data_IF_476378480779
#
_entry.id   IF_476378480779
#
_cell.length_a   1.000
_cell.length_b   1.000
_cell.length_c   1.000
_cell.angle_alpha   90.00
_cell.angle_beta   90.00
_cell.angle_gamma   90.00
#
_symmetry.space_group_name_H-M   'P 1'
#
loop_
_entity.id
_entity.type
_entity.pdbx_description
1 polymer ?
#
# COMPACT_ATOMS: atom_id res chain seq x y z
N UNK A 1 -23.33 -0.71 -5.47
CA UNK A 1 -22.36 0.01 -6.66
C UNK A 1 -21.61 0.78 -5.70
N UNK A 2 -19.99 1.01 -5.73
CA UNK A 2 -18.93 1.55 -5.37
C UNK A 2 -19.14 3.03 -6.03
N UNK A 3 -18.43 4.45 -5.53
CA UNK A 3 -18.21 5.48 -5.83
C UNK A 3 -17.22 5.96 -5.47
N UNK A 4 -16.03 6.57 -6.73
CA UNK A 4 -15.00 6.98 -6.20
C UNK A 4 -14.85 7.76 -5.33
N UNK A 5 -15.52 8.06 -4.50
CA UNK A 5 -15.23 8.16 -3.02
C UNK A 5 -14.83 7.55 -1.49
N UNK A 6 -15.65 6.43 -2.22
CA UNK A 6 -15.67 5.01 -1.31
C UNK A 6 -14.01 4.10 -1.17
N UNK A 7 -13.62 4.44 0.03
CA UNK A 7 -12.43 3.58 -0.18
C UNK A 7 -12.25 2.35 -0.28
N UNK A 8 -11.14 2.43 -1.24
CA UNK A 8 -10.54 0.70 -1.77
C UNK A 8 -10.10 -0.42 -0.95
N UNK A 9 -10.40 0.20 0.83
CA UNK A 9 -10.35 -0.55 1.17
C UNK A 9 -11.14 -1.71 1.56
N UNK A 10 -12.54 -1.27 0.61
CA UNK A 10 -13.75 -1.99 1.42
C UNK A 10 -13.93 -3.26 0.28
N UNK A 11 -12.77 -3.20 -0.71
CA UNK A 11 -12.58 -4.05 -2.29
C UNK A 11 -11.19 -5.13 -1.69
N UNK A 12 -11.90 -6.75 -1.94
CA UNK A 12 -10.72 -7.49 -1.57
C UNK A 12 -10.04 -7.63 -2.61
N UNK A 13 -8.57 -8.46 -2.07
CA UNK A 13 -7.48 -8.27 -2.82
C UNK A 13 -7.56 -9.05 -4.13
N UNK A 14 -8.65 -10.17 -4.61
CA UNK A 14 -8.63 -11.07 -5.36
C UNK A 14 -10.54 -11.02 -6.51
N UNK A 15 -11.14 -9.99 -5.46
CA UNK A 15 -12.45 -9.60 -5.97
C UNK A 15 -12.32 -9.21 -7.31
N UNK A 16 -13.08 -9.73 -8.25
CA UNK A 16 -12.86 -9.27 -10.27
C UNK A 16 -13.91 -7.76 -9.79
N UNK A 17 -13.35 -6.65 -9.95
CA UNK A 17 -14.11 -4.92 -9.89
C UNK A 17 -14.77 -5.46 -11.48
N UNK A 18 -15.95 -5.62 -11.20
CA UNK A 18 -16.53 -5.00 -12.77
C UNK A 18 -17.22 -3.82 -12.81
N UNK A 19 -16.50 -2.68 -13.24
CA UNK A 19 -17.09 -1.60 -13.84
C UNK A 19 -18.38 -1.59 -15.01
N UNK A 20 -19.31 -1.12 -14.89
CA UNK A 20 -19.93 -0.47 -15.76
C UNK A 20 -19.85 1.10 -16.36
N UNK A 21 -19.74 1.01 -17.75
CA UNK A 21 -19.27 2.15 -18.19
C UNK A 21 -21.14 3.44 -18.56
N UNK A 22 -21.10 4.22 -17.96
CA UNK A 22 -22.14 5.12 -18.02
C UNK A 22 -22.57 5.83 -19.18
N UNK A 23 -23.77 6.01 -20.31
CA UNK A 23 -23.69 6.96 -21.17
C UNK A 23 -23.26 8.79 -20.72
N UNK A 24 -22.86 9.37 -21.53
CA UNK A 24 -22.43 10.97 -21.20
C UNK A 24 -23.99 11.34 -20.63
N UNK A 25 -23.65 11.51 -19.52
CA UNK A 25 -24.74 12.77 -18.71
C UNK A 25 -24.96 13.90 -19.42
N UNK A 26 -26.63 14.04 -20.00
CA UNK A 26 -26.89 15.55 -20.13
C UNK A 26 -27.03 16.11 -18.80
N UNK A 27 -26.72 17.52 -19.32
CA UNK A 27 -26.88 18.64 -17.96
C UNK A 27 -27.64 18.75 -17.61
N UNK A 28 -28.55 19.37 -16.16
CA UNK A 28 -29.94 19.16 -15.62
C UNK A 28 -30.45 20.38 -16.05
N UNK A 29 -29.92 20.88 -17.08
CA UNK A 29 -30.74 22.54 -17.76
C UNK A 29 -31.95 22.08 -18.77
N UNK A 30 -31.57 21.18 -19.59
CA UNK A 30 -33.54 20.53 -20.04
C UNK A 30 -33.50 19.34 -20.11
N UNK A 31 -34.86 19.49 -19.15
CA UNK A 31 -36.20 18.19 -19.20
C UNK A 31 -35.54 17.43 -17.84
N UNK A 32 -36.26 16.79 -17.48
CA UNK A 32 -36.02 15.59 -16.18
C UNK A 32 -35.75 14.42 -16.67
N UNK A 33 -34.02 14.04 -16.96
CA UNK A 33 -33.39 12.85 -17.67
C UNK A 33 -33.31 11.86 -16.26
N UNK A 34 -33.51 10.86 -16.53
CA UNK A 34 -32.93 9.44 -15.74
C UNK A 34 -32.21 8.40 -16.05
N UNK A 35 -31.11 8.14 -15.06
CA UNK A 35 -30.31 6.90 -15.17
C UNK A 35 -30.81 5.88 -14.70
N UNK A 36 -31.27 5.62 -16.09
CA UNK A 36 -30.94 3.74 -15.68
C UNK A 36 -30.33 2.54 -15.94
N UNK A 37 -30.55 1.85 -14.88
CA UNK A 37 -29.22 0.77 -14.56
C UNK A 37 -30.12 -0.32 -14.76
N UNK A 38 -29.91 -1.65 -15.49
CA UNK A 38 -30.93 -2.84 -15.40
C UNK A 38 -30.06 -3.91 -15.73
N UNK A 39 -30.62 -4.91 -15.32
CA UNK A 39 -30.28 -6.68 -15.89
C UNK A 39 -31.97 -7.46 -16.51
N UNK A 40 -31.81 -8.44 -17.11
CA UNK A 40 -32.61 -9.42 -17.39
C UNK A 40 -32.64 -10.71 -16.76
N UNK A 41 -33.91 -10.93 -16.38
CA UNK A 41 -34.27 -12.40 -15.41
C UNK A 41 -35.29 -12.90 -16.29
N UNK A 42 -34.95 -14.32 -16.12
CA UNK A 42 -35.54 -15.43 -16.73
C UNK A 42 -36.21 -15.62 -15.53
N UNK A 43 -37.60 -16.01 -15.51
CA UNK A 43 -38.92 -16.62 -14.58
C UNK A 43 -39.15 -17.84 -15.36
N UNK A 44 -38.91 -18.61 -14.05
CA UNK A 44 -39.18 -20.47 -14.43
C UNK A 44 -40.53 -20.79 -12.84
N UNK A 45 -41.46 -20.34 -12.87
CA UNK A 45 -42.28 -20.36 -11.60
C UNK A 45 -41.22 -19.80 -10.38
N UNK A 46 -40.76 -20.29 -9.69
CA UNK A 46 -39.89 -19.80 -8.29
C UNK A 46 -39.15 -19.53 -8.36
N UNK A 47 -38.12 -19.85 -9.79
CA UNK A 47 -36.53 -19.83 -10.01
C UNK A 47 -36.46 -18.65 -10.96
N UNK A 48 -36.01 -17.65 -10.46
CA UNK A 48 -34.99 -16.27 -11.42
C UNK A 48 -33.96 -16.60 -11.13
N UNK A 49 -33.31 -16.40 -12.66
CA UNK A 49 -32.00 -16.64 -13.16
C UNK A 49 -31.67 -15.60 -14.01
N UNK A 50 -30.90 -14.71 -13.45
CA UNK A 50 -29.83 -13.76 -14.37
C UNK A 50 -29.46 -14.23 -16.01
N UNK A 51 -29.23 -13.21 -16.56
CA UNK A 51 -29.04 -13.57 -18.36
C UNK A 51 -28.55 -12.23 -18.92
N UNK A 52 -27.03 -12.42 -19.46
CA UNK A 52 -26.52 -11.32 -20.33
C UNK A 52 -26.16 -9.92 -19.37
N UNK A 53 -25.03 -9.24 -20.18
CA UNK A 53 -24.66 -8.53 -19.26
C UNK A 53 -25.57 -7.29 -18.85
N UNK A 54 -25.04 -6.72 -17.76
CA UNK A 54 -26.36 -5.53 -17.38
C UNK A 54 -25.64 -4.65 -18.43
N UNK A 55 -27.09 -3.33 -18.07
CA UNK A 55 -26.83 -2.38 -19.26
C UNK A 55 -27.48 -0.75 -18.69
N UNK A 56 -27.17 0.17 -19.00
CA UNK A 56 -26.88 1.72 -19.16
C UNK A 56 -27.78 2.60 -20.17
N UNK A 57 -28.75 3.36 -19.68
CA UNK A 57 -29.18 4.29 -20.36
C UNK A 57 -29.44 5.59 -19.67
N UNK A 58 -29.67 6.56 -20.81
CA UNK A 58 -30.36 8.23 -19.88
C UNK A 58 -31.79 8.12 -20.39
N UNK A 59 -32.62 8.40 -20.29
CA UNK A 59 -33.78 8.75 -20.54
C UNK A 59 -34.64 9.67 -19.91
N UNK A 60 -35.67 10.28 -20.92
CA UNK A 60 -36.27 11.31 -20.51
C UNK A 60 -37.57 10.42 -19.35
N UNK A 61 -37.74 11.68 -18.60
CA UNK A 61 -39.31 10.93 -17.34
C UNK A 61 -40.20 10.87 -17.80
N UNK A 62 -40.23 11.63 -19.03
CA UNK A 62 -41.99 11.81 -20.43
C UNK A 62 -41.87 10.94 -20.84
N UNK A 63 -40.85 9.82 -21.27
CA UNK A 63 -41.15 8.52 -21.99
C UNK A 63 -42.17 7.66 -21.97
N UNK A 64 -43.22 7.55 -22.47
CA UNK A 64 -44.24 6.26 -22.49
C UNK A 64 -43.83 4.98 -21.92
N UNK A 65 -44.51 3.90 -21.77
CA UNK A 65 -44.34 2.82 -21.34
C UNK A 65 -44.15 2.19 -22.60
N UNK A 66 -44.39 2.50 -23.90
CA UNK A 66 -44.11 1.54 -25.17
C UNK A 66 -42.81 2.08 -25.70
N UNK A 67 -42.12 3.23 -25.47
CA UNK A 67 -41.44 4.16 -25.91
C UNK A 67 -40.01 3.53 -25.00
N UNK A 68 -40.67 3.62 -23.86
CA UNK A 68 -39.59 2.68 -22.72
C UNK A 68 -39.17 1.34 -23.14
N UNK A 69 -39.95 0.71 -23.37
CA UNK A 69 -39.62 -0.79 -23.84
C UNK A 69 -39.12 -0.75 -25.05
N UNK A 70 -39.58 0.20 -25.70
CA UNK A 70 -38.66 0.25 -27.19
C UNK A 70 -37.28 0.24 -27.24
N UNK A 71 -36.57 1.63 -26.09
CA UNK A 71 -35.60 2.35 -25.94
C UNK A 71 -34.79 0.75 -25.07
N UNK A 72 -35.03 0.35 -24.10
CA UNK A 72 -34.37 -0.49 -23.81
C UNK A 72 -34.05 -1.50 -24.20
N UNK A 73 -35.51 -2.41 -25.45
CA UNK A 73 -34.71 -3.54 -26.60
C UNK A 73 -33.64 -3.13 -27.35
N UNK A 74 -34.09 -1.15 -27.77
CA UNK A 74 -32.90 -1.21 -28.72
C UNK A 74 -31.34 -0.73 -27.91
N UNK A 75 -31.34 -0.57 -27.06
CA UNK A 75 -29.88 -0.47 -25.82
C UNK A 75 -29.27 -2.12 -25.97
N UNK A 76 -30.36 -2.53 -25.89
CA UNK A 76 -30.05 -4.39 -26.38
C UNK A 76 -29.60 -4.94 -27.45
N UNK A 77 -29.11 -4.42 -28.51
CA UNK A 77 -29.59 -4.68 -29.56
C UNK A 77 -28.79 -5.90 -29.76
N UNK A 78 -27.48 -5.92 -29.58
CA UNK A 78 -26.62 -6.64 -29.60
C UNK A 78 -26.72 -8.29 -29.19
N UNK A 79 -27.89 -8.49 -28.31
CA UNK A 79 -28.84 -9.60 -27.69
C UNK A 79 -29.90 -9.88 -28.18
N UNK A 80 -30.69 -8.74 -28.67
CA UNK A 80 -31.91 -8.92 -29.01
C UNK A 80 -31.78 -9.23 -30.74
N UNK A 81 -33.09 -10.06 -31.56
CA UNK A 81 -32.69 -10.33 -32.59
C UNK A 81 -33.30 -9.39 -33.81
N UNK A 82 -32.53 -8.98 -34.80
CA UNK A 82 -33.23 -7.93 -35.43
C UNK A 82 -33.97 -7.85 -36.27
N UNK A 83 -35.18 -8.75 -36.01
CA UNK A 83 -36.25 -8.85 -36.51
C UNK A 83 -36.91 -8.18 -35.40
N UNK A 84 -36.62 -8.09 -34.41
CA UNK A 84 -37.48 -7.34 -32.86
C UNK A 84 -37.32 -5.85 -33.00
N UNK A 85 -36.22 -5.52 -33.63
CA UNK A 85 -35.75 -4.36 -33.47
C UNK A 85 -36.28 -3.37 -34.55
N UNK A 86 -36.81 -4.31 -35.80
CA UNK A 86 -37.24 -3.43 -36.85
C UNK A 86 -39.06 -3.60 -37.46
N UNK A 87 -39.19 -4.19 -36.13
CA UNK A 87 -40.93 -4.73 -36.28
C UNK A 87 -41.83 -3.82 -35.11
N UNK A 88 -43.15 -3.75 -35.19
CA UNK A 88 -43.80 -3.06 -34.21
C UNK A 88 -44.34 -4.25 -33.06
N UNK A 89 -43.40 -3.82 -31.85
CA UNK A 89 -43.60 -4.67 -30.74
C UNK A 89 -45.12 -4.57 -29.59
N UNK A 90 -46.04 -5.22 -29.30
CA UNK A 90 -46.58 -5.30 -28.06
C UNK A 90 -46.24 -4.46 -26.91
N UNK A 91 -47.19 -3.76 -26.06
CA UNK A 91 -46.10 -3.60 -24.69
C UNK A 91 -46.69 -4.50 -24.14
N UNK A 92 -45.52 -4.69 -22.93
CA UNK A 92 -45.92 -6.26 -22.13
C UNK A 92 -44.49 -7.23 -22.71
N UNK A 93 -43.57 -7.38 -23.09
CA UNK A 93 -43.31 -8.32 -23.40
C UNK A 93 -41.97 -9.07 -22.28
N UNK A 94 -41.80 -7.83 -21.70
CA UNK A 94 -41.43 -8.65 -20.40
C UNK A 94 -41.36 -7.69 -19.20
N UNK A 95 -42.25 -8.12 -17.83
CA UNK A 95 -42.24 -7.18 -16.73
C UNK A 95 -40.96 -6.26 -16.28
N UNK A 96 -41.47 -4.62 -16.33
CA UNK A 96 -40.33 -3.37 -15.43
C UNK A 96 -40.63 -4.06 -14.21
N UNK A 97 -39.65 -4.78 -13.27
CA UNK A 97 -39.34 -4.06 -12.24
C UNK A 97 -38.56 -3.28 -11.70
N UNK A 98 -38.67 -2.43 -10.48
CA UNK A 98 -38.00 -1.48 -9.89
C UNK A 98 -37.15 -2.71 -8.76
N UNK A 99 -35.86 -2.53 -8.66
CA UNK A 99 -35.03 -3.15 -7.54
C UNK A 99 -35.04 -2.55 -6.47
N UNK A 100 -35.67 -2.13 -5.49
CA UNK A 100 -35.79 -2.17 -3.61
C UNK A 100 -34.33 -2.17 -3.32
N UNK A 101 -33.71 -0.96 -2.66
CA UNK A 101 -32.37 -1.33 -1.52
C UNK A 101 -32.90 -1.40 -0.24
N UNK A 102 -33.80 -1.26 0.13
CA UNK A 102 -34.60 -1.92 1.53
C UNK A 102 -35.05 -3.14 1.93
N UNK A 103 -35.79 -3.68 0.42
CA UNK A 103 -36.37 -5.11 1.08
C UNK A 103 -35.55 -6.27 2.03
N UNK A 104 -35.95 -6.61 3.59
CA UNK A 104 -35.90 -7.93 3.69
C UNK A 104 -36.34 -8.54 3.14
N UNK A 105 -35.39 -9.91 2.90
CA UNK A 105 -36.04 -11.10 1.81
C UNK A 105 -37.52 -11.62 2.28
N UNK A 106 -38.57 -11.23 2.71
CA UNK A 106 -39.23 -11.96 3.14
C UNK A 106 -41.05 -11.02 2.43
N UNK A 107 -41.05 -12.22 1.70
CA UNK A 107 -42.81 -11.82 0.49
C UNK A 107 -41.91 -10.96 -0.55
N UNK A 108 -41.60 -11.37 -1.66
CA UNK A 108 -41.96 -10.65 -3.19
C UNK A 108 -43.21 -10.35 -3.08
N UNK A 109 -43.74 -9.20 -3.59
CA UNK A 109 -44.30 -8.67 -4.63
C UNK A 109 -44.11 -6.73 -4.40
N UNK A 110 -43.15 -6.94 -4.99
CA UNK A 110 -43.14 -5.25 -5.41
C UNK A 110 -43.58 -5.51 -6.56
N UNK A 111 -45.07 -4.56 -6.91
CA UNK A 111 -45.75 -4.68 -8.38
C UNK A 111 -44.62 -4.24 -9.53
N UNK A 112 -44.99 -4.74 -10.39
CA UNK A 112 -44.09 -4.30 -11.51
C UNK A 112 -44.76 -3.24 -12.15
N UNK A 113 -43.87 -2.56 -13.04
CA UNK A 113 -44.78 -1.28 -13.43
C UNK A 113 -45.33 -1.92 -14.15
N UNK A 114 -47.00 -0.79 -14.20
CA UNK A 114 -47.62 -1.47 -14.84
C UNK A 114 -47.81 -0.92 -16.68
N UNK A 115 -48.03 -1.42 -17.32
CA UNK A 115 -48.04 -1.22 -18.88
C UNK A 115 -48.61 -0.31 -19.10
N UNK A 116 -49.78 -0.55 -18.75
CA UNK A 116 -51.47 0.78 -18.65
C UNK A 116 -50.33 2.67 -17.81
N UNK A 117 -49.83 2.15 -17.68
CA UNK A 117 -49.46 3.63 -16.90
C UNK A 117 -48.39 4.25 -18.33
N UNK A 118 -49.33 5.82 -18.04
CA UNK A 118 -48.63 6.57 -19.53
C UNK A 118 -47.57 7.27 -19.64
N UNK A 119 -46.88 7.54 -18.16
CA UNK A 119 -45.43 8.17 -17.71
C UNK A 119 -45.03 7.08 -16.37
N UNK A 120 -44.26 5.86 -16.92
CA UNK A 120 -43.70 5.02 -15.52
C UNK A 120 -42.47 5.44 -14.92
N UNK A 121 -41.77 6.68 -15.40
CA UNK A 121 -41.12 7.65 -14.89
C UNK A 121 -41.30 8.32 -13.87
N UNK A 122 -42.28 8.62 -13.55
CA UNK A 122 -43.17 9.54 -12.58
C UNK A 122 -43.60 8.31 -11.37
N UNK A 123 -43.82 7.41 -11.69
CA UNK A 123 -44.16 6.49 -10.11
C UNK A 123 -43.61 6.70 -8.98
N UNK A 124 -44.23 6.59 -8.00
CA UNK A 124 -44.20 6.62 -6.35
C UNK A 124 -43.11 5.81 -5.91
N UNK A 125 -42.53 4.34 -7.21
CA UNK A 125 -41.65 3.65 -6.84
C UNK A 125 -40.25 3.96 -7.49
N UNK A 126 -40.76 4.55 -8.28
CA UNK A 126 -39.49 5.22 -9.44
C UNK A 126 -38.91 6.88 -8.08
N UNK A 127 -40.07 7.47 -7.29
CA UNK A 127 -39.18 8.16 -6.42
C UNK A 127 -38.44 7.70 -5.26
N UNK A 128 -38.98 6.68 -4.92
CA UNK A 128 -38.30 5.89 -3.54
C UNK A 128 -37.22 5.16 -4.49
N UNK A 129 -37.41 4.68 -4.92
CA UNK A 129 -35.40 3.93 -5.60
C UNK A 129 -34.85 5.46 -5.86
N UNK A 130 -34.99 6.77 -6.51
CA UNK A 130 -33.99 8.11 -6.70
C UNK A 130 -33.77 8.42 -5.10
N UNK A 131 -34.93 8.65 -3.59
CA UNK A 131 -34.56 9.06 -2.56
C UNK A 131 -33.74 8.03 -1.58
N UNK A 132 -33.57 6.70 -2.24
CA UNK A 132 -32.11 5.77 -1.72
C UNK A 132 -30.78 5.92 -2.31
N UNK A 133 -31.00 6.65 -3.54
CA UNK A 133 -30.00 6.77 -4.29
C UNK A 133 -28.92 7.92 -3.06
N UNK A 134 -27.95 7.74 -1.85
CA UNK A 134 -27.18 8.55 -1.49
C UNK A 134 -26.37 9.60 -2.19
N UNK A 135 -26.18 10.98 -1.82
CA UNK A 135 -25.45 11.88 -2.73
C UNK A 135 -23.89 11.38 -2.85
N UNK A 136 -23.39 10.59 -2.36
CA UNK A 136 -22.23 10.30 -1.87
C UNK A 136 -21.88 8.85 -2.65
N UNK A 137 -23.19 8.00 -3.14
CA UNK A 137 -22.79 7.31 -4.51
C UNK A 137 -22.77 7.03 -5.30
N UNK A 138 -22.45 8.36 -6.35
CA UNK A 138 -22.47 8.62 -7.55
C UNK A 138 -23.93 8.57 -8.22
N UNK A 139 -23.82 9.05 -9.61
CA UNK A 139 -24.65 9.91 -10.31
C UNK A 139 -26.50 8.85 -9.91
N UNK A 140 -27.27 10.12 -9.68
CA UNK A 140 -28.67 9.20 -9.37
C UNK A 140 -29.44 8.37 -10.57
N UNK A 141 -29.73 7.14 -10.16
CA UNK A 141 -30.00 6.09 -10.85
C UNK A 141 -31.29 5.40 -10.22
N UNK A 142 -31.94 4.66 -11.37
CA UNK A 142 -33.04 3.71 -10.43
C UNK A 142 -32.30 2.35 -11.04
N UNK A 143 -32.32 1.18 -10.22
CA UNK A 143 -32.01 -0.05 -10.85
C UNK A 143 -33.27 -0.83 -11.26
N UNK A 144 -33.70 -1.21 -12.55
CA UNK A 144 -34.65 -2.33 -12.77
C UNK A 144 -33.61 -3.75 -12.80
N UNK A 145 -35.04 -4.41 -12.88
CA UNK A 145 -35.04 -5.86 -13.35
C UNK A 145 -36.43 -5.76 -14.13
N UNK A 146 -35.58 -6.64 -15.90
CA UNK A 146 -36.57 -7.00 -16.34
C UNK A 146 -36.62 -8.44 -16.50
N UNK A 147 -38.09 -8.71 -16.18
CA UNK A 147 -38.62 -9.87 -15.91
C UNK A 147 -38.99 -10.71 -17.41
N UNK A 148 -38.77 -11.80 -18.01
CA UNK A 148 -38.81 -12.75 -19.03
C UNK A 148 -39.54 -14.27 -18.64
N UNK A 149 -40.31 -14.24 -19.25
CA UNK A 149 -40.76 -15.36 -19.52
C UNK A 149 -39.77 -16.70 -20.68
N UNK A 150 -39.97 -18.00 -20.49
CA UNK A 150 -39.29 -18.87 -21.11
C UNK A 150 -39.92 -18.17 -22.83
N UNK A 151 -40.59 -18.69 -23.22
CA UNK A 151 -41.37 -18.40 -24.87
C UNK A 151 -41.07 -17.18 -25.11
N UNK A 152 -41.08 -15.80 -24.23
CA UNK A 152 -40.87 -14.46 -25.28
C UNK A 152 -39.69 -14.27 -24.87
N UNK A 153 -38.54 -15.21 -23.68
CA UNK A 153 -36.70 -14.80 -24.10
C UNK A 153 -36.49 -15.84 -25.42
N UNK A 154 -37.10 -16.95 -25.65
CA UNK A 154 -36.70 -17.76 -26.52
C UNK A 154 -36.93 -17.50 -28.27
N UNK A 155 -38.06 -16.48 -28.47
CA UNK A 155 -37.95 -16.06 -29.60
C UNK A 155 -37.64 -14.69 -29.89
N UNK A 156 -36.87 -13.84 -28.53
CA UNK A 156 -36.38 -12.28 -28.80
C UNK A 156 -34.87 -12.16 -28.68
N UNK A 157 -34.03 -13.09 -27.63
CA UNK A 157 -33.27 -13.22 -27.39
C UNK A 157 -32.13 -14.01 -27.57
N UNK A 158 -31.47 -13.60 -29.04
CA UNK A 158 -30.11 -14.57 -29.94
C UNK A 158 -28.90 -15.30 -28.85
N UNK A 159 -28.59 -14.20 -28.22
CA UNK A 159 -26.98 -14.07 -26.89
C UNK A 159 -27.74 -13.72 -25.87
N UNK A 160 -27.17 -14.66 -25.18
CA UNK A 160 -27.58 -14.61 -23.45
C UNK A 160 -26.46 -14.63 -22.63
N UNK A 161 -25.58 -14.35 -23.48
CA UNK A 161 -23.99 -14.41 -22.69
C UNK A 161 -23.62 -12.69 -22.00
N UNK A 162 -22.76 -13.29 -21.22
CA UNK A 162 -22.28 -12.10 -20.54
C UNK A 162 -20.44 -11.03 -21.39
N UNK A 163 -21.24 -10.00 -22.08
CA UNK A 163 -20.37 -9.51 -22.99
C UNK A 163 -19.26 -8.74 -21.59
N UNK A 164 -18.07 -9.14 -21.46
CA UNK A 164 -17.10 -8.35 -20.50
C UNK A 164 -16.05 -8.11 -21.12
N UNK A 165 -15.59 -6.70 -21.32
CA UNK A 165 -14.21 -6.23 -21.97
C UNK A 165 -13.17 -6.55 -20.78
N UNK A 166 -12.63 -7.24 -20.70
CA UNK A 166 -10.60 -6.95 -19.70
C UNK A 166 -10.08 -5.88 -20.21
N UNK A 167 -10.23 -4.66 -19.29
CA UNK A 167 -9.64 -3.46 -19.15
C UNK A 167 -8.15 -3.60 -19.39
N UNK A 168 -7.39 -2.83 -19.98
CA UNK A 168 -5.79 -2.93 -20.32
C UNK A 168 -4.86 -3.08 -19.05
N UNK A 169 -5.14 -2.14 -17.91
CA UNK A 169 -4.34 -2.68 -16.74
C UNK A 169 -4.47 -3.72 -16.08
N UNK A 170 -5.48 -5.16 -16.47
CA UNK A 170 -5.54 -6.04 -16.10
C UNK A 170 -4.17 -7.17 -16.86
N UNK A 171 -4.78 -6.65 -18.20
CA UNK A 171 -3.82 -7.47 -19.10
C UNK A 171 -2.29 -7.11 -18.91
N UNK A 172 -2.39 -5.32 -18.41
CA UNK A 172 -0.71 -4.94 -18.05
C UNK A 172 0.01 -5.79 -16.59
N UNK A 173 -1.14 -5.91 -15.57
CA UNK A 173 -0.87 -6.81 -14.49
C UNK A 173 -0.45 -8.22 -14.65
N UNK A 174 -0.98 -9.21 -15.46
CA UNK A 174 -1.60 -10.43 -15.90
C UNK A 174 0.55 -10.85 -16.49
N UNK A 175 0.35 -9.59 -17.41
CA UNK A 175 2.19 -9.62 -18.31
C UNK A 175 3.03 -9.47 -17.46
N UNK A 176 2.97 -8.36 -16.52
CA UNK A 176 4.00 -8.43 -15.68
C UNK A 176 4.07 -9.60 -14.65
N UNK A 177 3.11 -10.03 -14.00
CA UNK A 177 2.96 -11.49 -13.12
C UNK A 177 3.92 -12.28 -13.86
N UNK A 178 3.71 -12.72 -15.09
CA UNK A 178 4.09 -13.74 -16.06
C UNK A 178 5.55 -13.11 -16.47
N UNK A 179 6.27 -11.98 -16.87
CA UNK A 179 7.64 -11.99 -16.72
C UNK A 179 8.41 -11.81 -15.36
N UNK A 180 7.60 -12.21 -14.22
CA UNK A 180 8.15 -12.09 -12.64
C UNK A 180 8.66 -10.98 -12.08
N UNK A 181 7.72 -9.87 -12.46
CA UNK A 181 7.38 -8.71 -11.96
C UNK A 181 8.25 -7.98 -10.96
N UNK A 182 9.89 -7.67 -11.44
CA UNK A 182 10.68 -6.98 -10.68
C UNK A 182 10.47 -5.14 -10.57
N UNK A 183 10.25 -4.64 -9.96
CA UNK A 183 10.53 -3.00 -9.58
C UNK A 183 11.84 -2.80 -8.62
N UNK A 184 11.82 -1.64 -9.08
CA UNK A 184 13.57 -0.98 -9.26
C UNK A 184 13.05 -0.03 -7.80
N UNK A 185 13.99 -0.06 -6.72
CA UNK A 185 14.49 0.98 -5.76
C UNK A 185 14.05 2.39 -5.84
N UNK A 186 14.35 3.00 -7.46
CA UNK A 186 14.00 4.12 -7.37
C UNK A 186 12.73 4.30 -7.87
N UNK A 187 12.02 3.52 -8.90
CA UNK A 187 10.66 3.69 -8.65
C UNK A 187 10.02 3.67 -7.32
N UNK A 188 10.65 2.88 -6.50
CA UNK A 188 9.86 2.82 -5.24
C UNK A 188 9.84 4.69 -4.55
N UNK A 189 11.07 5.14 -5.26
CA UNK A 189 11.11 6.41 -4.35
C UNK A 189 10.15 7.22 -5.14
N UNK A 190 10.30 7.25 -6.33
CA UNK A 190 9.48 7.82 -7.46
C UNK A 190 7.91 7.87 -6.92
N UNK A 191 7.54 6.62 -6.51
CA UNK A 191 6.24 6.64 -6.07
C UNK A 191 5.98 7.36 -4.90
N UNK A 192 7.16 6.86 -3.83
CA UNK A 192 7.11 7.67 -2.33
C UNK A 192 6.81 9.04 -2.29
N UNK A 193 7.34 10.15 -3.56
CA UNK A 193 7.57 11.30 -3.58
C UNK A 193 6.70 11.82 -4.85
N UNK A 194 5.87 11.33 -5.14
CA UNK A 194 4.63 11.66 -6.10
C UNK A 194 3.60 12.40 -5.52
N UNK A 195 3.11 13.51 -6.49
CA UNK A 195 2.08 14.17 -5.56
C UNK A 195 0.49 12.73 -5.42
N UNK A 196 0.01 13.02 -4.26
CA UNK A 196 -1.39 12.06 -3.64
C UNK A 196 -2.55 13.09 -3.84
N UNK A 197 -3.89 13.03 -4.10
CA UNK A 197 -4.57 13.16 -3.25
C UNK A 197 -5.45 12.67 -2.52
N UNK A 198 -5.18 13.68 -1.20
CA UNK A 198 -6.24 13.37 -0.12
C UNK A 198 -8.25 13.05 0.12
N UNK A 199 -8.33 11.55 0.20
CA UNK A 199 -9.47 11.71 -0.06
C UNK A 199 -10.43 12.38 1.28
N UNK A 200 -12.12 12.21 0.68
CA UNK A 200 -12.93 12.98 2.14
C UNK A 200 -12.14 12.38 3.33
N UNK A 201 -12.12 10.89 3.51
CA UNK A 201 -11.02 10.79 5.18
C UNK A 201 -10.41 11.07 5.68
N UNK A 202 -9.14 11.02 4.94
CA UNK A 202 -8.57 11.88 5.53
C UNK A 202 -7.89 13.39 5.24
N UNK A 203 -8.88 13.79 4.44
CA UNK A 203 -8.70 15.23 4.12
C UNK A 203 -8.21 16.61 5.18
N UNK A 204 -7.45 16.92 4.29
CA UNK A 204 -6.96 17.81 5.51
C UNK A 204 -7.09 19.03 5.96
N UNK A 205 -7.54 19.20 6.95
CA UNK A 205 -8.22 20.73 7.54
C UNK A 205 -7.42 21.95 7.36
N UNK A 206 -8.16 22.33 6.51
CA UNK A 206 -7.66 24.39 6.04
C UNK A 206 -8.21 25.39 7.30
N UNK A 207 -7.19 25.75 7.91
CA UNK A 207 -7.46 26.82 8.78
C UNK A 207 -8.06 28.16 8.30
N UNK A 208 -7.97 28.37 6.89
CA UNK A 208 -8.31 29.39 6.59
C UNK A 208 -9.72 29.22 6.65
N UNK A 209 -9.85 28.36 5.84
CA UNK A 209 -11.53 28.00 5.15
C UNK A 209 -12.40 27.17 6.33
N UNK A 210 -11.99 26.92 7.57
CA UNK A 210 -12.40 26.24 8.75
C UNK A 210 -13.09 24.52 8.09
N UNK A 211 -12.73 24.36 7.44
CA UNK A 211 -13.28 23.08 7.09
C UNK A 211 -12.26 22.09 6.31
N UNK A 212 -12.41 20.63 6.32
CA UNK A 212 -11.91 19.76 5.80
C UNK A 212 -11.64 19.83 4.52
N UNK A 213 -10.50 19.56 3.53
CA UNK A 213 -10.76 20.07 2.29
C UNK A 213 -9.60 19.00 1.53
N UNK A 214 -10.41 18.15 0.16
CA UNK A 214 -9.39 17.65 -0.44
C UNK A 214 -8.30 18.26 -1.17
N UNK A 215 -7.08 17.81 -1.37
CA UNK A 215 -5.78 19.05 -0.98
C UNK A 215 -4.84 17.84 -2.17
N UNK A 216 -3.69 18.64 -3.10
CA UNK A 216 -2.67 17.52 -3.55
C UNK A 216 -1.87 17.52 -2.49
N UNK A 217 -1.19 16.17 -1.95
CA UNK A 217 -0.27 16.28 -0.98
C UNK A 217 1.06 16.08 -1.62
N UNK A 218 2.25 16.71 -1.73
CA UNK A 218 3.88 15.74 -2.45
C UNK A 218 4.40 15.73 -0.72
N UNK A 219 5.41 14.52 -1.04
CA UNK A 219 5.85 14.86 0.15
C UNK A 219 7.56 14.77 -0.65
N UNK A 220 8.47 15.30 0.10
CA UNK A 220 10.34 15.05 -0.28
C UNK A 220 11.38 15.30 0.75
N UNK A 221 12.27 14.60 0.25
CA UNK A 221 13.70 14.73 0.96
C UNK A 221 13.79 15.84 1.00
N UNK A 222 14.25 16.21 2.55
CA UNK A 222 14.67 18.10 2.29
C UNK A 222 16.46 17.34 2.58
N UNK A 223 16.63 16.75 3.56
CA UNK A 223 18.25 16.03 3.76
C UNK A 223 18.37 14.86 4.14
N UNK A 224 19.24 14.19 3.43
CA UNK A 224 19.84 12.62 3.82
C UNK A 224 20.63 12.45 5.08
N UNK A 225 20.44 11.18 5.87
CA UNK A 225 21.56 10.37 7.03
C UNK A 225 22.67 10.21 6.28
N UNK A 226 24.01 10.00 7.07
CA UNK A 226 25.17 9.45 6.96
C UNK A 226 24.22 7.59 7.39
N UNK A 227 23.87 7.02 7.38
CA UNK A 227 23.17 6.05 7.61
C UNK A 227 21.59 5.88 7.32
N UNK A 228 21.16 5.41 5.83
CA UNK A 228 20.01 6.02 5.27
C UNK A 228 19.30 4.04 5.51
N UNK A 229 18.57 4.01 6.74
CA UNK A 229 17.19 2.70 6.56
C UNK A 229 15.73 3.16 5.88
N UNK A 230 15.54 1.71 4.85
CA UNK A 230 15.02 2.12 4.08
C UNK A 230 14.06 0.95 4.39
N UNK A 231 12.69 0.68 4.25
CA UNK A 231 12.06 -0.10 5.11
C UNK A 231 10.69 -0.05 3.57
N UNK A 232 10.86 -1.58 2.94
CA UNK A 232 9.86 -1.67 2.03
C UNK A 232 8.67 -2.04 2.61
N UNK A 233 7.65 -1.03 2.49
CA UNK A 233 6.13 -1.25 3.05
C UNK A 233 5.44 -2.72 2.44
N UNK A 234 6.09 -3.96 2.63
CA UNK A 234 5.14 -4.88 2.08
C UNK A 234 4.08 -5.64 3.18
N UNK A 235 3.78 -5.13 3.62
CA UNK A 235 2.58 -5.97 4.77
C UNK A 235 1.49 -4.81 4.87
N UNK A 236 0.21 -5.50 4.06
CA UNK A 236 -0.58 -4.86 4.49
C UNK A 236 -1.56 -5.34 5.31
N UNK A 237 -2.36 -4.50 6.50
CA UNK A 237 -3.38 -4.94 7.39
C UNK A 237 -4.58 -4.70 6.58
N UNK A 238 -6.04 -5.08 6.59
CA UNK A 238 -6.88 -5.04 6.38
C UNK A 238 -8.01 -4.90 7.56
N UNK A 239 -8.62 -4.08 7.11
CA UNK A 239 -10.01 -3.07 8.34
C UNK A 239 -9.80 -4.15 9.37
N UNK A 240 -10.63 -3.78 10.85
CA UNK A 240 -10.50 -4.21 11.75
C UNK A 240 -11.57 -5.54 11.96
N UNK A 241 -12.91 -4.97 10.91
CA UNK A 241 -13.63 -6.40 10.84
C UNK A 241 -12.86 -7.45 10.05
N UNK A 242 -11.83 -7.54 10.24
CA UNK A 242 -10.94 -8.61 9.04
C UNK A 242 -9.55 -9.28 9.48
N UNK A 243 -9.45 -10.25 9.82
CA UNK A 243 -8.39 -10.65 10.53
C UNK A 243 -7.06 -10.63 9.31
N UNK A 244 -7.12 -10.73 8.06
CA UNK A 244 -5.83 -11.04 7.02
C UNK A 244 -5.24 -9.57 6.77
N UNK A 245 -3.95 -10.30 7.38
CA UNK A 245 -2.79 -9.79 6.77
C UNK A 245 -1.79 -10.18 5.56
N UNK A 246 -2.17 -9.33 4.46
CA UNK A 246 -0.92 -10.22 2.96
C UNK A 246 0.23 -9.12 3.05
N UNK A 247 1.32 -9.94 2.44
CA UNK A 247 2.53 -9.56 1.89
C UNK A 247 2.83 -9.79 0.76
N UNK A 248 3.33 -8.74 0.21
CA UNK A 248 3.90 -8.52 -1.38
C UNK A 248 4.67 -8.86 -1.54
N UNK A 249 4.89 -10.00 -2.13
CA UNK A 249 6.45 -10.65 -2.56
C UNK A 249 6.73 -10.30 -4.05
N UNK A 250 6.37 -9.02 -4.71
CA UNK A 250 7.02 -8.71 -5.85
C UNK A 250 8.44 -8.44 -5.34
N UNK A 251 9.32 -8.82 -6.79
CA UNK A 251 10.80 -8.64 -6.28
C UNK A 251 11.11 -6.66 -6.44
N UNK A 252 11.90 -6.26 -5.49
CA UNK A 252 12.48 -4.87 -5.86
C UNK A 252 14.16 -5.12 -6.10
N UNK A 253 14.16 -4.46 -7.17
CA UNK A 253 15.97 -4.66 -7.45
C UNK A 253 16.31 -3.50 -6.79
N UNK A 254 17.77 -3.44 -6.31
CA UNK A 254 18.22 -2.85 -5.26
C UNK A 254 20.00 -2.41 -5.93
N UNK A 255 20.50 -1.19 -5.88
CA UNK A 255 21.76 -1.10 -5.89
C UNK A 255 22.87 -1.67 -4.74
N UNK A 256 23.31 -2.64 -5.00
CA UNK A 256 24.16 -2.71 -3.76
C UNK A 256 25.41 -1.95 -3.50
N UNK A 257 25.55 -0.85 -4.46
CA UNK A 257 26.76 0.30 -4.58
C UNK A 257 25.97 1.31 -5.19
N UNK A 258 26.78 2.34 -4.89
CA UNK A 258 26.88 3.45 -5.63
C UNK A 258 25.70 4.11 -5.90
N UNK A 259 24.55 4.07 -5.11
CA UNK A 259 23.44 4.54 -5.20
C UNK A 259 22.97 5.89 -5.08
N UNK A 260 22.48 7.31 -5.91
CA UNK A 260 22.69 8.32 -5.77
C UNK A 260 21.07 8.95 -5.61
N UNK A 261 21.42 9.27 -4.24
CA UNK A 261 19.93 9.47 -3.99
C UNK A 261 20.13 11.36 -4.11
N UNK A 262 20.61 11.85 -4.94
CA UNK A 262 20.36 13.28 -5.39
C UNK A 262 19.21 13.65 -6.32
N UNK A 263 18.84 12.65 -7.29
CA UNK A 263 17.49 12.68 -8.05
C UNK A 263 16.21 13.00 -6.74
N UNK A 264 16.10 12.21 -5.40
CA UNK A 264 15.21 12.35 -4.80
C UNK A 264 14.92 13.24 -3.76
N UNK A 265 16.26 14.10 -3.57
CA UNK A 265 16.03 15.22 -2.79
C UNK A 265 15.32 16.92 -3.41
N UNK A 266 15.11 17.62 -2.17
CA UNK A 266 13.57 18.31 -2.48
C UNK A 266 14.38 19.49 -2.74
N UNK A 267 15.23 19.83 -3.97
CA UNK A 267 16.13 20.82 -4.17
C UNK A 267 14.66 22.68 -4.36
N UNK A 268 14.73 22.94 -3.24
CA UNK A 268 13.50 23.97 -3.52
C UNK A 268 13.49 24.91 -5.03
N UNK A 269 12.39 24.74 -5.66
CA UNK A 269 12.05 24.64 -7.01
C UNK A 269 12.58 26.00 -7.85
N UNK A 270 14.01 25.54 -8.49
CA UNK A 270 14.64 26.40 -9.15
C UNK A 270 14.62 25.61 -10.74
N UNK A 271 13.90 26.09 -11.59
CA UNK A 271 13.84 25.47 -13.03
C UNK A 271 15.42 25.35 -13.50
N UNK A 272 15.02 24.24 -14.55
CA UNK A 272 16.10 24.12 -15.55
C UNK A 272 16.09 25.35 -16.68
N UNK A 273 17.08 26.58 -16.70
CA UNK A 273 17.25 26.88 -17.31
C UNK A 273 18.53 27.35 -17.47
N UNK A 274 19.13 27.73 -18.71
CA UNK A 274 20.85 28.26 -18.76
C UNK A 274 20.54 29.55 -18.46
N UNK A 275 21.42 30.42 -17.76
CA UNK A 275 22.10 31.44 -18.16
C UNK A 275 23.08 31.85 -17.39
N UNK A 276 24.36 32.09 -17.30
CA UNK A 276 25.43 32.97 -16.25
C UNK A 276 25.02 33.78 -16.24
N UNK A 277 24.54 34.29 -14.41
CA UNK A 277 24.87 35.76 -13.88
C UNK A 277 25.63 35.82 -12.16
N UNK A 278 25.87 36.30 -12.11
CA UNK A 278 26.52 36.06 -10.87
C UNK A 278 25.89 37.51 -10.04
N UNK A 279 25.25 36.95 -8.57
CA UNK A 279 24.64 37.76 -7.65
C UNK A 279 24.91 37.33 -6.39
N UNK A 280 25.33 38.17 -5.60
CA UNK A 280 25.67 38.19 -4.42
C UNK A 280 24.31 37.76 -3.49
N UNK A 281 24.25 37.06 -2.51
CA UNK A 281 23.56 36.88 -1.47
C UNK A 281 24.05 36.52 0.11
N UNK A 282 24.35 37.41 0.43
CA UNK A 282 25.28 37.39 1.59
C UNK A 282 23.36 37.29 2.73
N UNK A 283 23.48 36.85 3.95
CA UNK A 283 22.90 36.39 5.25
C UNK A 283 22.20 35.25 5.12
N UNK A 284 22.50 34.35 5.44
CA UNK A 284 22.23 33.09 6.96
C UNK A 284 22.30 32.86 7.98
N UNK A 285 21.48 33.42 8.66
CA UNK A 285 22.29 33.37 9.79
C UNK A 285 21.57 31.78 10.58
N UNK A 286 22.80 31.24 11.48
CA UNK A 286 21.54 29.87 12.01
C UNK A 286 22.87 29.73 13.17
N UNK A 287 22.75 29.71 14.51
CA UNK A 287 23.61 29.55 15.37
C UNK A 287 24.44 28.75 16.31
N UNK A 288 24.15 27.66 14.96
CA UNK A 288 24.44 26.11 15.96
C UNK A 288 25.30 25.76 14.21
N UNK A 289 25.70 26.45 13.11
CA UNK A 289 26.53 25.76 12.34
C UNK A 289 27.79 26.98 12.10
N UNK A 290 28.60 26.37 12.84
CA UNK A 290 30.49 26.62 12.30
C UNK A 290 30.66 27.20 11.03
N UNK A 291 31.13 28.05 10.47
CA UNK A 291 31.30 27.80 8.79
C UNK A 291 32.88 27.06 8.50
N UNK A 292 32.13 25.87 7.74
CA UNK A 292 33.10 25.00 7.08
C UNK A 292 34.04 25.28 6.07
N UNK A 293 35.37 25.93 6.24
CA UNK A 293 36.21 26.45 5.22
C UNK A 293 35.99 25.44 3.80
N UNK A 294 35.66 26.44 2.83
CA UNK A 294 35.31 25.96 1.97
C UNK A 294 36.81 25.89 0.78
N UNK A 295 37.21 24.37 1.06
CA UNK A 295 38.24 24.49 0.10
C UNK A 295 37.50 23.95 -1.66
N UNK A 296 38.04 24.01 -2.33
CA UNK A 296 37.07 24.16 -3.79
C UNK A 296 38.00 23.07 -4.67
N UNK A 297 36.91 23.17 -5.07
CA UNK A 297 37.18 20.89 -6.01
C UNK A 297 37.09 20.35 -5.81
N UNK A 298 35.82 20.15 -5.38
CA UNK A 298 35.33 18.60 -4.91
C UNK A 298 34.18 18.41 -6.36
N UNK A 299 33.73 17.44 -6.53
CA UNK A 299 32.16 17.14 -7.68
C UNK A 299 31.21 16.94 -7.09
N UNK A 300 30.16 17.66 -6.56
CA UNK A 300 29.12 17.80 -5.51
C UNK A 300 28.26 16.29 -5.60
N UNK A 301 28.75 15.27 -6.76
CA UNK A 301 28.19 14.38 -7.17
C UNK A 301 28.28 12.68 -6.26
N UNK A 302 28.96 12.82 -5.18
CA UNK A 302 29.58 12.05 -4.15
C UNK A 302 29.25 12.28 -2.86
N UNK A 303 28.78 13.06 -2.44
CA UNK A 303 27.68 13.70 -1.37
C UNK A 303 26.67 12.65 -0.74
N UNK A 304 25.83 12.33 -1.75
CA UNK A 304 24.73 11.47 -1.45
C UNK A 304 24.66 10.25 -2.09
N UNK A 305 25.80 9.61 -2.39
CA UNK A 305 26.54 8.45 -3.06
C UNK A 305 26.15 7.52 -1.89
N UNK A 306 25.68 6.32 -1.44
CA UNK A 306 25.20 5.44 -0.40
C UNK A 306 25.73 4.24 -1.00
N UNK A 307 26.09 2.95 -0.35
CA UNK A 307 26.69 1.28 -0.75
C UNK A 307 25.95 1.01 0.88
N UNK A 308 25.04 -0.19 0.12
CA UNK A 308 24.39 -1.58 0.77
C UNK A 308 25.84 -2.10 1.98
N UNK A 309 25.61 -2.31 2.94
CA UNK A 309 25.50 -2.93 4.22
C UNK A 309 24.96 -4.08 4.87
N UNK A 310 23.87 -3.57 4.93
CA UNK A 310 22.80 -5.12 5.48
C UNK A 310 21.16 -4.74 5.01
N UNK A 311 21.12 -6.07 4.74
CA UNK A 311 19.79 -6.32 4.59
C UNK A 311 19.16 -7.41 5.53
N UNK A 312 18.06 -6.49 6.15
CA UNK A 312 16.73 -7.62 7.28
C UNK A 312 15.92 -8.38 6.01
N UNK A 313 15.90 -10.05 6.19
CA UNK A 313 15.06 -10.40 5.39
C UNK A 313 13.80 -11.08 6.04
N UNK A 314 12.81 -10.93 5.70
CA UNK A 314 11.48 -11.53 5.93
C UNK A 314 10.84 -12.71 4.97
N UNK A 315 11.15 -14.32 5.97
CA UNK A 315 10.02 -15.00 5.16
C UNK A 315 8.91 -15.14 5.80
N UNK A 316 8.03 -16.08 4.99
CA UNK A 316 6.59 -15.88 5.83
C UNK A 316 5.73 -15.44 4.53
N UNK A 317 4.31 -15.99 4.61
CA UNK A 317 3.07 -15.52 3.72
C UNK A 317 2.98 -14.02 4.78
N UNK A 318 2.58 -13.79 5.87
CA UNK A 318 1.44 -13.00 6.37
C UNK A 318 2.29 -11.87 7.69
N UNK A 319 1.85 -11.28 8.17
CA UNK A 319 2.87 -10.65 9.63
C UNK A 319 2.95 -11.42 10.69
N UNK A 320 1.61 -12.47 11.13
CA UNK A 320 1.17 -13.68 11.96
C UNK A 320 3.00 -14.15 11.89
N UNK A 321 2.80 -15.06 11.08
CA UNK A 321 3.51 -16.20 11.33
C UNK A 321 4.62 -16.13 10.21
N UNK A 322 6.55 -15.96 10.70
CA UNK A 322 7.40 -15.48 9.77
C UNK A 322 8.74 -15.81 10.20
N UNK A 323 9.41 -15.27 9.81
CA UNK A 323 11.24 -15.56 10.16
C UNK A 323 11.84 -14.51 9.76
N UNK A 324 13.12 -14.02 10.18
CA UNK A 324 14.05 -12.74 9.98
C UNK A 324 15.35 -13.54 9.69
N UNK A 325 15.80 -12.93 8.97
CA UNK A 325 17.12 -13.17 8.77
C UNK A 325 17.81 -11.86 8.04
N UNK A 326 19.15 -11.97 8.63
CA UNK A 326 20.15 -10.83 8.11
C UNK A 326 20.75 -10.98 6.60
N UNK A 327 21.47 -10.23 6.04
CA UNK A 327 22.99 -10.42 5.28
C UNK A 327 23.63 -9.01 5.83
N UNK A 328 24.25 -9.30 6.43
CA UNK A 328 25.52 -8.13 6.35
C UNK A 328 26.82 -8.16 5.61
N UNK A 329 27.24 -7.20 5.21
CA UNK A 329 28.42 -7.41 5.07
C UNK A 329 29.20 -6.85 6.10
N UNK A 330 30.52 -8.14 6.27
CA UNK A 330 31.59 -7.42 7.33
C UNK A 330 32.62 -6.47 6.70
N UNK A 331 33.14 -5.63 7.48
CA UNK A 331 33.76 -4.47 7.36
C UNK A 331 35.91 -4.68 7.49
N UNK A 332 35.57 -6.24 7.47
CA UNK A 332 37.06 -6.28 8.02
C UNK A 332 37.65 -7.22 6.26
N UNK A 333 37.01 -8.06 6.22
CA UNK A 333 37.35 -9.41 4.78
C UNK A 333 36.40 -9.00 3.61
N UNK A 334 35.65 -7.61 3.72
CA UNK A 334 34.65 -6.95 2.75
C UNK A 334 33.57 -7.87 2.07
N UNK A 335 33.10 -9.31 2.88
CA UNK A 335 32.65 -10.21 2.77
C UNK A 335 31.00 -10.56 3.13
N UNK A 336 30.08 -10.75 2.40
CA UNK A 336 28.43 -10.83 2.68
C UNK A 336 28.24 -12.41 3.41
N UNK A 337 27.41 -11.81 4.85
CA UNK A 337 27.47 -13.23 5.63
C UNK A 337 25.96 -13.40 6.11
N UNK A 338 25.26 -14.32 6.08
CA UNK A 338 23.47 -14.66 6.26
C UNK A 338 24.09 -15.09 7.78
N UNK A 339 22.99 -14.04 8.47
CA UNK A 339 22.81 -14.12 9.90
C UNK A 339 21.37 -15.35 10.22
N UNK A 340 21.37 -16.36 10.42
CA UNK A 340 20.31 -17.24 10.51
C UNK A 340 19.92 -17.55 12.01
N UNK A 341 19.59 -16.78 12.48
CA UNK A 341 19.98 -16.86 14.57
C UNK A 341 21.33 -17.12 14.74
N UNK A 342 21.25 -18.21 15.43
CA UNK A 342 22.30 -19.01 15.75
C UNK A 342 23.47 -19.65 14.47
N UNK A 343 23.03 -19.56 13.34
CA UNK A 343 24.14 -19.99 12.24
C UNK A 343 24.51 -18.52 10.85
N UNK A 344 25.88 -18.99 10.69
CA UNK A 344 26.22 -17.72 10.25
C UNK A 344 26.88 -18.35 8.89
N UNK A 345 26.42 -18.03 7.91
CA UNK A 345 27.12 -18.56 6.56
C UNK A 345 27.17 -17.52 5.26
N UNK A 346 28.77 -17.86 4.60
CA UNK A 346 29.44 -16.72 4.04
C UNK A 346 28.04 -17.02 2.27
N UNK A 347 27.07 -15.41 2.13
CA UNK A 347 26.98 -15.16 1.59
C UNK A 347 27.33 -14.70 -0.22
N UNK A 348 27.63 -14.74 -1.37
CA UNK A 348 28.02 -14.18 -2.80
C UNK A 348 26.98 -12.90 -3.21
N UNK A 349 27.64 -11.92 -3.45
CA UNK A 349 26.92 -10.24 -4.16
C UNK A 349 25.62 -11.10 -4.72
N UNK A 350 25.96 -11.46 -5.94
CA UNK A 350 24.78 -12.70 -6.69
C UNK A 350 23.52 -13.18 -6.18
N UNK A 351 23.62 -13.23 -4.42
CA UNK A 351 22.02 -14.08 -3.97
C UNK A 351 21.79 -12.84 -3.09
N UNK A 352 22.12 -11.60 -3.09
CA UNK A 352 21.99 -10.78 -2.17
C UNK A 352 20.47 -9.79 -2.52
N UNK A 353 19.98 -10.31 -3.94
CA UNK A 353 18.68 -9.19 -4.29
C UNK A 353 17.68 -10.49 -4.09
N UNK A 354 16.57 -10.22 -3.63
CA UNK A 354 15.77 -11.11 -3.54
C UNK A 354 14.18 -11.01 -3.16
N UNK A 355 12.99 -11.52 -3.13
CA UNK A 355 11.98 -11.14 -2.48
C UNK A 355 11.32 -11.15 -0.97
N UNK A 356 12.34 -11.91 -0.75
CA UNK A 356 12.62 -11.61 1.02
C UNK A 356 13.21 -10.22 1.74
N UNK A 357 13.71 -9.53 0.94
CA UNK A 357 14.77 -8.36 1.23
C UNK A 357 13.00 -7.34 2.04
N UNK A 358 13.36 -6.72 3.72
CA UNK A 358 12.35 -6.13 3.86
C UNK A 358 12.90 -4.54 4.23
N UNK A 359 14.17 -4.99 4.76
CA UNK A 359 14.67 -3.33 5.26
C UNK A 359 16.11 -3.35 4.68
N UNK A 360 16.46 -2.32 4.26
CA UNK A 360 17.61 -2.12 3.20
C UNK A 360 18.21 -0.83 4.09
N UNK A 361 20.03 -1.12 4.97
CA UNK A 361 20.75 -0.46 5.46
C UNK A 361 21.82 0.33 4.17
N UNK A 362 21.80 1.46 4.25
CA UNK A 362 22.88 2.32 3.52
C UNK A 362 23.62 3.11 4.04
N UNK A 363 24.98 2.97 3.66
CA UNK A 363 25.95 3.46 4.45
C UNK A 363 26.63 4.93 3.29
N UNK A 364 26.41 6.06 3.64
CA UNK A 364 26.72 7.25 3.08
C UNK A 364 28.36 7.16 2.69
N UNK A 365 28.81 7.37 1.88
CA UNK A 365 30.27 7.52 1.01
C UNK A 365 30.67 8.45 1.86
N UNK A 366 31.90 8.05 2.55
CA UNK A 366 32.49 9.34 3.53
C UNK A 366 33.68 10.03 2.52
N UNK A 367 33.28 11.39 2.08
CA UNK A 367 34.30 12.29 1.71
C UNK A 367 35.87 12.28 2.59
N UNK A 368 36.26 11.85 1.87
CA UNK A 368 37.70 11.88 2.74
C UNK A 368 38.16 13.40 3.23
N UNK A 369 37.89 14.02 4.40
CA UNK A 369 38.64 15.23 4.58
C UNK A 369 38.60 15.21 5.89
N UNK A 370 39.80 14.91 6.51
CA UNK A 370 40.40 14.65 8.24
C UNK A 370 39.88 16.06 8.51
N UNK A 371 38.92 16.20 9.73
CA UNK A 371 38.49 17.04 9.94
C UNK A 371 38.20 17.03 11.59
N UNK A 372 38.50 17.28 12.40
CA UNK A 372 38.44 17.09 13.90
C UNK A 372 37.05 18.19 14.25
N UNK A 373 36.36 17.77 14.70
CA UNK A 373 34.88 18.58 15.15
C UNK A 373 34.04 17.13 16.22
N UNK A 374 34.46 17.00 17.25
CA UNK A 374 34.32 16.24 18.31
C UNK A 374 32.24 16.70 19.18
N UNK A 375 31.42 16.27 18.16
CA UNK A 375 30.15 15.71 19.58
C UNK A 375 29.50 14.60 18.46
N UNK A 376 29.08 13.76 19.12
CA UNK A 376 28.25 12.07 18.85
C UNK A 376 28.21 11.73 17.17
N UNK A 377 29.80 11.47 17.30
CA UNK A 377 30.23 10.52 15.98
C UNK A 377 30.43 8.95 16.81
N UNK A 378 29.74 7.77 16.67
CA UNK A 378 30.04 6.75 16.61
C UNK A 378 29.88 6.16 15.10
N UNK A 379 30.28 7.02 14.17
CA UNK A 379 30.81 6.77 12.78
C UNK A 379 32.10 6.06 13.23
N UNK A 380 32.41 5.27 12.46
CA UNK A 380 33.46 4.77 12.34
C UNK A 380 34.27 5.28 10.44
N UNK A 381 34.29 6.93 10.65
CA UNK A 381 35.25 7.22 9.96
C UNK A 381 36.49 7.70 10.05
N UNK A 382 37.41 6.35 10.16
CA UNK A 382 38.82 6.57 10.22
C UNK A 382 39.75 5.84 9.86
N UNK A 383 41.00 5.68 8.81
CA UNK A 383 41.55 4.23 8.84
C UNK A 383 41.55 3.17 9.79
N UNK A 384 41.67 1.91 8.96
CA UNK A 384 41.00 0.72 9.91
C UNK A 384 41.46 0.32 10.93
N UNK A 385 42.56 1.11 11.93
CA UNK A 385 43.07 0.92 13.19
C UNK A 385 41.62 1.73 14.28
N UNK A 386 40.74 2.54 13.30
CA UNK A 386 39.88 3.11 14.43
C UNK A 386 38.24 2.40 14.16
N UNK A 387 37.48 1.26 13.88
CA UNK A 387 36.72 1.16 13.27
C UNK A 387 36.48 0.65 15.06
N UNK A 388 35.19 0.47 15.40
CA UNK A 388 34.20 0.30 16.84
C UNK A 388 34.52 -0.89 17.33
N UNK A 389 34.95 -1.94 16.00
CA UNK A 389 35.21 -3.85 16.25
C UNK A 389 36.76 -3.79 16.65
N UNK A 390 37.26 -3.16 15.96
CA UNK A 390 39.19 -2.81 16.53
C UNK A 390 39.73 -2.13 18.32
N UNK A 391 38.57 -1.88 19.06
CA UNK A 391 37.87 -1.71 20.22
C UNK A 391 37.26 -3.16 20.69
N UNK A 392 36.80 -4.08 19.83
CA UNK A 392 36.51 -5.22 20.81
C UNK A 392 37.60 -5.90 20.74
N UNK A 393 37.18 -6.79 22.25
CA UNK A 393 38.79 -7.61 22.43
C UNK A 393 38.52 -8.67 21.95
N UNK A 394 39.90 -9.19 21.43
CA UNK A 394 40.27 -10.29 20.70
C UNK A 394 39.14 -11.63 20.77
N UNK A 395 38.03 -11.56 20.13
CA UNK A 395 37.52 -13.15 20.44
C UNK A 395 37.98 -13.96 20.18
N UNK A 396 39.16 -15.14 21.57
CA UNK A 396 39.39 -16.32 21.79
C UNK A 396 38.15 -17.47 21.72
N UNK A 397 37.99 -18.53 20.59
CA UNK A 397 37.61 -19.38 20.40
C UNK A 397 37.78 -20.59 21.22
N UNK A 398 37.59 -20.84 22.49
CA UNK A 398 37.99 -21.71 23.59
C UNK A 398 37.28 -22.61 23.12
N UNK A 399 38.28 -23.45 22.25
CA UNK A 399 37.38 -25.30 21.58
C UNK A 399 37.68 -25.99 22.72
N UNK A 400 36.76 -26.21 23.59
CA UNK A 400 36.66 -27.51 24.27
C UNK A 400 36.14 -28.75 23.97
N UNK A 401 37.32 -29.09 23.12
CA UNK A 401 37.18 -30.79 22.61
C UNK A 401 37.14 -31.37 24.40
N UNK A 402 35.85 -32.32 24.35
CA UNK A 402 36.35 -32.81 25.62
C UNK A 402 36.82 -34.66 25.09
N UNK A 403 38.38 -34.52 24.71
CA UNK A 403 39.10 -35.53 24.75
C UNK A 403 39.22 -36.58 25.26
N UNK A 404 38.52 -37.44 25.18
CA UNK A 404 38.87 -39.07 26.16
C UNK A 404 39.72 -39.50 25.49
N UNK A 405 41.21 -40.06 25.77
CA UNK A 405 42.37 -40.61 25.13
C UNK A 405 42.22 -41.44 23.98
N UNK A 406 42.86 -41.62 22.39
CA UNK A 406 43.87 -42.37 22.56
C UNK A 406 44.50 -41.72 20.91
N UNK A 407 45.24 -41.72 21.24
CA UNK A 407 46.76 -42.00 20.51
C UNK A 407 46.76 -41.86 18.82
N UNK A 408 48.29 -41.29 18.37
CA UNK A 408 48.49 -41.40 17.76
C UNK A 408 48.18 -40.44 16.01
N UNK A 409 48.55 -39.14 15.50
CA UNK A 409 50.33 -39.17 14.87
C UNK A 409 50.65 -37.61 14.98
N UNK A 410 52.08 -37.40 14.34
CA UNK A 410 52.76 -36.24 14.08
C UNK A 410 52.32 -36.30 12.99
N UNK A 411 52.75 -34.98 11.58
CA UNK A 411 52.81 -34.04 11.86
C UNK A 411 51.69 -33.22 10.87
N UNK A 412 51.94 -31.62 11.15
CA UNK A 412 53.23 -30.85 11.15
C UNK A 412 52.25 -29.46 11.31
N UNK A 413 53.07 -28.24 11.37
CA UNK A 413 52.41 -26.97 11.73
C UNK A 413 53.25 -25.70 10.72
N UNK A 414 53.27 -24.76 10.47
CA UNK A 414 54.30 -23.64 10.40
C UNK A 414 53.26 -22.42 10.76
N UNK A 415 54.12 -21.57 11.29
CA UNK A 415 53.75 -20.48 12.28
C UNK A 415 53.04 -18.91 11.52
N UNK A 416 51.90 -18.68 12.34
CA UNK A 416 52.04 -16.82 12.14
C UNK A 416 53.27 -16.82 13.75
N UNK A 417 53.68 -15.54 13.05
CA UNK A 417 54.56 -14.76 13.96
C UNK A 417 53.99 -13.38 15.05
N UNK A 418 54.42 -13.98 16.11
CA UNK A 418 54.47 -13.16 17.47
C UNK A 418 55.35 -11.49 17.14
N UNK A 419 55.11 -10.20 17.65
CA UNK A 419 55.80 -9.60 18.72
C UNK A 419 55.45 -8.09 18.59
N UNK A 420 55.61 -7.69 19.59
CA UNK A 420 55.87 -6.28 20.11
C UNK A 420 54.05 -5.23 20.09
N UNK A 421 54.15 -4.52 21.22
CA UNK A 421 55.22 -4.38 22.82
C UNK A 421 54.30 -4.59 23.73
N UNK A 422 54.00 -5.08 24.71
CA UNK A 422 53.42 -4.73 26.26
C UNK A 422 54.62 -3.76 26.92
N UNK A 423 54.14 -2.58 27.45
CA UNK A 423 54.23 -1.51 28.62
C UNK A 423 54.00 -0.36 28.35
N UNK A 424 52.59 0.19 29.29
CA UNK A 424 52.62 0.89 30.47
C UNK A 424 51.26 1.07 30.68
N UNK A 425 51.56 0.81 31.96
CA UNK A 425 50.39 1.39 33.49
C UNK A 425 48.84 0.49 33.45
N UNK A 426 49.01 -0.15 33.66
CA UNK A 426 47.88 -0.29 35.22
C UNK A 426 47.22 1.13 35.38
N UNK A 427 46.07 1.11 35.13
CA UNK A 427 45.10 1.87 36.55
C UNK A 427 43.87 1.41 36.41
N UNK A 428 43.17 0.99 37.87
CA UNK A 428 41.78 0.88 37.84
C UNK A 428 40.73 0.62 37.01
N UNK A 429 40.16 -0.65 36.49
CA UNK A 429 38.77 -0.98 37.55
C UNK A 429 38.48 -1.85 37.89
N UNK A 430 38.28 -2.75 38.90
CA UNK A 430 37.91 -3.90 39.73
C UNK A 430 36.48 -3.52 39.68
N UNK A 431 35.64 -3.94 38.66
CA UNK A 431 33.86 -4.02 38.80
C UNK A 431 33.53 -5.44 38.60
N UNK A 432 33.29 -6.40 38.97
CA UNK A 432 32.28 -7.23 39.19
C UNK A 432 31.67 -7.92 37.95
N UNK A 433 31.75 -9.43 38.06
CA UNK A 433 31.02 -9.67 36.79
C UNK A 433 29.48 -9.81 37.08
N UNK A 434 28.75 -9.34 36.06
CA UNK A 434 27.31 -9.74 36.58
C UNK A 434 26.77 -10.53 35.27
N UNK A 435 26.04 -11.52 35.63
CA UNK A 435 25.46 -12.29 34.41
C UNK A 435 24.15 -11.20 33.75
N UNK A 436 23.90 -11.14 32.88
CA UNK A 436 23.10 -11.13 32.00
C UNK A 436 22.03 -12.29 31.69
N UNK A 437 21.04 -11.93 33.11
CA UNK A 437 19.67 -13.00 33.47
C UNK A 437 18.52 -12.92 31.94
N UNK A 438 18.43 -13.53 31.50
CA UNK A 438 17.12 -13.35 30.31
C UNK A 438 15.48 -13.26 31.43
N UNK A 439 15.20 -12.67 31.15
CA UNK A 439 13.67 -12.77 31.99
C UNK A 439 12.66 -13.12 31.33
N UNK A 440 12.42 -14.62 32.27
CA UNK A 440 11.18 -15.05 31.77
C UNK A 440 9.41 -14.09 32.33
N UNK A 441 8.47 -14.36 31.56
CA UNK A 441 7.50 -14.38 31.91
C UNK A 441 6.70 -14.43 33.02
N UNK A 442 6.68 -13.95 34.31
CA UNK A 442 5.98 -14.41 35.51
C UNK A 442 4.55 -15.08 35.47
N UNK A 443 4.16 -16.24 35.28
CA UNK A 443 2.47 -16.60 35.60
C UNK A 443 1.99 -15.96 36.67
N UNK A 444 0.78 -15.32 35.95
CA UNK A 444 -0.57 -15.10 37.57
C UNK A 444 -0.87 -16.13 37.67
N UNK A 445 -1.17 -16.57 39.07
CA UNK A 445 -1.78 -17.79 39.72
C UNK A 445 -3.40 -17.25 39.61
N UNK A 446 -4.03 -17.90 39.17
CA UNK A 446 -5.47 -17.77 39.41
C UNK A 446 -5.93 -18.54 40.97
N UNK A 447 -6.85 -17.65 41.55
CA UNK A 447 -7.95 -18.09 42.74
C UNK A 447 -8.96 -17.59 42.66
N UNK A 448 -9.67 -18.53 43.18
CA UNK A 448 -11.24 -18.41 42.79
C UNK A 448 -12.29 -18.07 44.51
N UNK A 449 -12.49 -16.79 44.92
CA UNK A 449 -13.82 -17.34 45.50
C UNK A 449 -14.45 -15.97 45.79
N UNK A 450 -15.76 -15.94 44.86
CA UNK A 450 -17.15 -15.64 45.37
C UNK A 450 -17.63 -14.03 46.63
N UNK A 451 -18.45 -13.58 46.16
CA UNK A 451 -19.44 -12.57 47.00
C UNK A 451 -19.44 -11.50 46.72
N UNK A 452 -20.77 -11.56 46.18
CA UNK A 452 -22.00 -10.12 46.26
C UNK A 452 -21.37 -8.81 46.08
N UNK A 453 -22.98 -8.28 45.67
CA UNK A 453 -23.06 -7.04 45.23
C UNK A 453 -22.21 -5.46 45.70
N UNK A 454 -22.50 -4.62 44.84
CA UNK A 454 -22.92 -3.30 44.76
C UNK A 454 -22.50 -2.61 43.83
N UNK A 455 -23.58 -0.94 43.66
CA UNK A 455 -23.76 -0.36 41.95
C UNK A 455 -22.60 0.47 42.11
N UNK A 456 -22.64 1.11 41.26
CA UNK A 456 -22.10 2.26 41.31
C UNK A 456 -21.40 2.56 39.40
N UNK A 457 -21.92 3.36 39.22
CA UNK A 457 -20.96 4.82 37.84
C UNK A 457 -19.82 4.56 37.21
N UNK A 458 -20.21 4.63 35.71
CA UNK A 458 -19.13 4.44 34.44
C UNK A 458 -19.08 5.46 34.09
N UNK A 459 -17.41 6.33 34.65
CA UNK A 459 -16.84 7.38 33.99
C UNK A 459 -17.01 7.34 32.86
N UNK A 460 -17.05 8.03 31.64
CA UNK A 460 -16.04 8.64 30.75
C UNK A 460 -14.81 9.28 30.52
N UNK A 461 -13.96 8.86 30.61
CA UNK A 461 -12.67 9.44 30.06
C UNK A 461 -12.42 10.06 28.50
N UNK A 462 -12.33 11.31 28.52
CA UNK A 462 -12.26 11.82 26.88
C UNK A 462 -10.57 12.26 27.44
N UNK A 463 -9.70 12.01 26.49
CA UNK A 463 -8.83 12.01 25.84
C UNK A 463 -8.83 13.93 25.27
N UNK A 464 -8.95 14.53 25.45
CA UNK A 464 -8.48 16.03 25.13
C UNK A 464 -7.20 16.55 26.38
N UNK A 465 -6.64 17.79 25.98
CA UNK A 465 -5.34 18.07 26.04
C UNK A 465 -3.78 17.20 26.18
N UNK A 466 -3.34 17.61 25.51
CA UNK A 466 -1.49 17.57 25.46
C UNK A 466 -1.10 18.84 24.92
N UNK A 467 -0.38 19.40 25.35
CA UNK A 467 -0.18 20.87 24.69
C UNK A 467 0.90 21.56 24.35
N UNK A 468 1.01 22.74 23.75
CA UNK A 468 1.92 23.22 22.33
C UNK A 468 3.27 23.14 23.50
N UNK A 469 4.40 23.00 22.54
CA UNK A 469 5.57 23.48 22.69
C UNK A 469 6.29 24.67 21.20
N UNK A 470 6.31 25.67 21.36
CA UNK A 470 7.23 26.16 20.44
C UNK A 470 8.25 25.85 21.18
N UNK A 471 9.27 26.04 20.17
CA UNK A 471 10.25 26.87 19.98
C UNK A 471 11.37 26.75 18.65
N UNK A 472 11.63 27.81 18.52
CA UNK A 472 12.12 27.88 17.13
C UNK A 472 12.88 27.16 15.88
#
# INVERSE_FOLDING_TARGET
TFSDCQPLSVITENDPLYCIELPQLKEPTEQAYILLVWVNVLVKGDLRQRFGSPYTMQVSRETSYEDLQKLLLKEMHTTVSEDVLTSSQSPGLFNIRVADPAATPIQDEHPCIDPCVEHPLYTEQIEQALALCADDSGPQHVKLILEWDEATKSNIIQDDSDQIEEHASVKQLKSNAELGGTVTLEECFDLYTREEILSAEDAWYCPYCNRKQEVVKKLGLWSLPDILVIHLKRFRQQTAKQRSTSKLTMLVDFPLYGFDMTPHLAHGGAQQNHTSVTTLSTLGWSPWKKPRHRHHNIPKHDENVYDLYAICNHHGQDLQGGHYTAFCRNPYDTQWYCFDDTRVEAVNDTNLITNAAYMLFYQRRSSNSAGNSSAASTSSTGSGIDHWVSRMPPFYFNNKTSSTNNKQSKSQEVLCQEKIVEEKNLNNFNRGCRNYATLQPTKRHVATETGETETGEIDHYSDDEAPYRREW
#
